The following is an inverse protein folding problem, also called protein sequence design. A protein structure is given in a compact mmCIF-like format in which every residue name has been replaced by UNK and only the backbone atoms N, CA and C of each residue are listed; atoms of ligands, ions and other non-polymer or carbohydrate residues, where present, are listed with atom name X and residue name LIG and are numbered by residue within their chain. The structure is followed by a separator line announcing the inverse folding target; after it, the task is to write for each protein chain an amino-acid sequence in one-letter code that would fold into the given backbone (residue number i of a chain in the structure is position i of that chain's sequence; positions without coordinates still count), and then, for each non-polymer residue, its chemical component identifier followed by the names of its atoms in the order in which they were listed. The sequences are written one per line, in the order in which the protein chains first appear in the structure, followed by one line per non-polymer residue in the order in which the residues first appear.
data_IF_856921324407
#
_entry.id   IF_856921324407
#
_cell.length_a   1.000
_cell.length_b   1.000
_cell.length_c   1.000
_cell.angle_alpha   90.00
_cell.angle_beta   90.00
_cell.angle_gamma   90.00
#
_symmetry.space_group_name_H-M   'P 1'
#
loop_
_entity.id
_entity.type
_entity.pdbx_description
1 polymer ?
#
# COMPACT_ATOMS: atom_id res chain seq x y z
N UNK A 1 5.19 7.56 11.52
CA UNK A 1 4.79 6.95 10.33
C UNK A 1 4.36 7.26 9.29
N UNK A 2 2.84 7.86 9.38
CA UNK A 2 2.12 8.22 8.41
C UNK A 2 2.66 9.49 7.72
N UNK A 3 3.27 10.17 8.41
CA UNK A 3 3.69 11.76 8.04
C UNK A 3 5.02 11.33 6.87
N UNK A 4 5.87 10.87 7.35
CA UNK A 4 6.71 10.02 6.63
C UNK A 4 6.63 9.65 5.10
N UNK A 5 5.79 8.71 4.92
CA UNK A 5 5.01 7.97 3.69
C UNK A 5 4.60 9.10 2.94
N UNK A 6 3.97 9.87 3.54
CA UNK A 6 2.96 11.34 3.06
C UNK A 6 4.03 12.27 1.99
N UNK A 7 4.76 12.41 2.92
CA UNK A 7 5.99 13.32 2.27
C UNK A 7 6.74 12.50 1.20
N UNK A 8 7.05 11.60 0.87
CA UNK A 8 8.00 10.59 -0.16
C UNK A 8 7.21 10.82 -1.23
N UNK A 9 5.63 10.47 -1.31
CA UNK A 9 4.85 9.95 -2.02
C UNK A 9 4.33 11.52 -2.56
N UNK A 10 4.43 12.30 -1.89
CA UNK A 10 4.12 13.60 -2.81
C UNK A 10 5.13 14.55 -3.21
N UNK A 11 6.54 13.72 -3.04
CA UNK A 11 7.73 14.25 -4.23
C UNK A 11 7.75 13.38 -4.95
N UNK A 12 7.11 11.70 -4.55
CA UNK A 12 7.18 10.58 -6.16
C UNK A 12 6.05 11.57 -7.40
N UNK A 13 5.35 11.63 -6.62
CA UNK A 13 4.05 12.16 -7.50
C UNK A 13 4.57 13.40 -8.31
N UNK A 14 5.52 14.44 -7.54
CA UNK A 14 5.39 15.73 -8.49
C UNK A 14 6.80 14.90 -9.53
N UNK A 15 7.59 14.21 -9.49
CA UNK A 15 8.22 13.52 -10.46
C UNK A 15 8.03 12.45 -11.05
N UNK A 16 6.74 11.92 -10.92
CA UNK A 16 6.10 10.80 -11.79
C UNK A 16 4.74 10.87 -11.85
N UNK A 17 4.13 11.12 -13.04
CA UNK A 17 3.09 11.10 -13.69
C UNK A 17 1.84 10.33 -12.79
N UNK A 18 2.71 9.24 -12.61
CA UNK A 18 1.95 8.04 -12.12
C UNK A 18 2.47 7.02 -11.25
N UNK A 19 1.95 6.88 -10.00
CA UNK A 19 2.49 6.15 -8.96
C UNK A 19 1.66 4.38 -8.63
N UNK A 20 2.22 3.83 -8.28
CA UNK A 20 2.00 2.67 -7.71
C UNK A 20 2.65 2.42 -6.19
N UNK A 21 1.05 1.71 -5.38
CA UNK A 21 1.55 1.26 -3.92
C UNK A 21 0.90 0.71 -3.57
N UNK A 22 1.89 -0.64 -3.17
CA UNK A 22 1.48 -2.10 -3.13
C UNK A 22 1.38 -1.76 -1.19
N UNK A 23 1.26 -2.52 -0.40
CA UNK A 23 0.97 -2.72 0.92
C UNK A 23 0.15 -4.34 1.41
N UNK A 24 0.62 -5.03 2.58
CA UNK A 24 0.38 -6.48 2.72
C UNK A 24 0.26 -6.31 4.54
N UNK A 25 -1.10 -6.78 4.30
CA UNK A 25 -1.65 -6.90 5.75
C UNK A 25 -1.96 -5.34 6.76
N UNK A 26 -1.39 -5.42 7.51
CA UNK A 26 -1.86 -3.70 8.47
C UNK A 26 -1.39 -2.55 8.00
N UNK A 27 -0.77 -3.17 6.50
CA UNK A 27 -0.02 -1.30 6.48
C UNK A 27 -0.93 -0.84 4.90
N UNK A 28 -2.09 -2.03 4.39
CA UNK A 28 -3.22 -1.79 4.00
C UNK A 28 -3.83 -0.13 4.54
N UNK A 29 -4.46 -0.37 5.49
CA UNK A 29 -5.18 0.70 6.45
C UNK A 29 -4.50 2.19 5.87
N UNK A 30 -3.10 2.36 6.45
CA UNK A 30 -2.09 3.21 6.25
C UNK A 30 -2.47 4.10 4.54
N UNK A 31 -2.04 2.69 3.94
CA UNK A 31 -1.96 3.08 2.37
C UNK A 31 -3.31 3.86 1.58
N UNK A 32 -4.00 2.93 2.18
CA UNK A 32 -5.53 3.74 1.89
C UNK A 32 -5.80 5.01 2.38
N UNK A 33 -5.71 5.17 3.68
CA UNK A 33 -5.66 6.48 4.40
C UNK A 33 -5.00 7.54 3.64
N UNK A 34 -3.91 7.22 3.23
CA UNK A 34 -2.91 8.44 2.10
C UNK A 34 -3.83 8.88 1.46
N UNK A 35 -3.80 7.48 0.45
CA UNK A 35 -4.47 7.57 -0.94
C UNK A 35 -5.61 8.60 -0.72
N UNK A 36 -6.93 8.45 0.52
CA UNK A 36 -7.74 9.20 0.23
C UNK A 36 -7.39 10.68 0.57
N UNK A 37 -6.49 10.96 1.56
CA UNK A 37 -6.19 12.48 1.96
C UNK A 37 -5.59 12.94 0.93
N UNK A 38 -4.48 12.32 -0.22
CA UNK A 38 -4.36 13.12 -1.58
C UNK A 38 -5.48 13.19 -2.52
N UNK A 39 -6.66 12.20 -2.68
CA UNK A 39 -7.61 12.42 -3.53
C UNK A 39 -8.37 13.44 -2.71
N UNK A 40 -8.61 13.60 -2.02
CA UNK A 40 -9.41 14.65 -0.46
C UNK A 40 -9.07 16.28 -1.18
N UNK A 41 -7.18 16.15 -1.10
CA UNK A 41 -6.81 16.94 -1.34
C UNK A 41 -6.69 17.48 -2.91
N UNK A 42 -7.56 16.81 -3.66
CA UNK A 42 -6.95 16.84 -4.83
C UNK A 42 -5.86 16.70 -5.91
N UNK A 43 -5.01 16.32 -4.88
CA UNK A 43 -3.58 15.96 -5.45
C UNK A 43 -3.13 14.90 -6.73
N UNK A 44 -4.28 13.95 -6.27
CA UNK A 44 -3.83 12.31 -7.06
C UNK A 44 -5.23 11.80 -7.73
N UNK A 45 -5.41 11.07 -8.30
CA UNK A 45 -6.24 10.60 -9.15
C UNK A 45 -6.15 9.37 -8.74
N UNK A 46 -6.91 8.33 -8.07
CA UNK A 46 -7.40 6.86 -8.54
C UNK A 46 -7.35 6.16 -9.91
N UNK A 47 -6.64 5.64 -10.42
CA UNK A 47 -6.01 4.83 -11.86
C UNK A 47 -6.45 3.47 -11.37
N UNK A 48 -6.61 2.62 -10.93
CA UNK A 48 -6.74 1.65 -10.96
C UNK A 48 -6.64 1.04 -9.00
N UNK A 49 -7.41 0.02 -8.50
CA UNK A 49 -6.98 -0.52 -7.31
C UNK A 49 -7.35 -2.00 -8.13
N UNK A 50 -6.45 -3.15 -7.37
CA UNK A 50 -6.33 -4.10 -7.53
C UNK A 50 -6.27 -5.29 -5.50
N UNK A 51 -6.47 -6.29 -5.39
CA UNK A 51 -6.42 -6.88 -4.87
C UNK A 51 -5.74 -8.12 -4.63
N UNK A 52 -4.68 -8.80 -4.40
CA UNK A 52 -4.06 -10.11 -4.87
C UNK A 52 -3.79 -11.11 -3.47
N UNK A 53 -4.35 -12.22 -2.99
CA UNK A 53 -4.29 -13.08 -1.89
C UNK A 53 -2.58 -13.79 -2.48
N UNK A 54 -1.53 -13.44 -1.41
CA UNK A 54 -0.73 -14.24 -1.79
C UNK A 54 -0.69 -14.97 -0.34
N UNK A 55 0.18 -16.41 -0.68
CA UNK A 55 0.26 -17.31 -0.09
C UNK A 55 1.89 -16.95 0.66
N UNK A 56 1.83 -17.03 1.91
CA UNK A 56 3.09 -16.13 2.54
C UNK A 56 3.67 -17.97 2.83
N UNK A 57 4.48 -18.61 2.39
CA UNK A 57 5.11 -19.29 3.60
C UNK A 57 6.10 -18.74 4.43
N UNK A 58 6.17 -18.68 5.60
CA UNK A 58 6.66 -18.49 7.03
C UNK A 58 7.91 -19.19 7.22
N UNK A 59 9.04 -19.41 6.31
CA UNK A 59 10.20 -20.07 6.36
C UNK A 59 10.99 -19.24 7.53
N UNK A 60 10.14 -19.16 8.99
CA UNK A 60 10.60 -19.01 10.11
C UNK A 60 11.28 -19.57 10.69
N UNK A 61 12.19 -20.69 10.13
CA UNK A 61 13.03 -21.34 10.86
C UNK A 61 13.59 -20.89 12.37
N UNK A 62 13.39 -21.66 13.67
CA UNK A 62 14.48 -21.47 14.38
C UNK A 62 14.30 -21.97 15.72
N UNK A 63 12.84 -22.06 16.03
CA UNK A 63 12.05 -22.37 17.26
C UNK A 63 10.73 -23.38 17.93
N UNK A 64 11.11 -24.29 18.13
CA UNK A 64 9.62 -24.90 18.55
C UNK A 64 9.36 -24.14 19.96
N UNK A 65 8.29 -23.50 19.78
CA UNK A 65 7.65 -22.78 21.28
C UNK A 65 6.49 -23.87 21.08
N UNK A 66 6.49 -24.42 21.82
CA UNK A 66 4.87 -25.63 22.19
C UNK A 66 3.63 -24.50 22.54
N UNK A 67 2.89 -24.28 21.57
CA UNK A 67 1.42 -24.00 21.03
C UNK A 67 0.85 -24.52 20.15
N UNK A 68 -0.48 -25.13 20.10
CA UNK A 68 -0.91 -25.51 18.94
C UNK A 68 -0.94 -24.93 17.60
N UNK A 69 -0.79 -26.00 16.18
CA UNK A 69 -0.43 -26.01 15.44
C UNK A 69 -1.38 -25.06 14.43
N UNK A 70 -1.97 -23.82 14.96
CA UNK A 70 -2.43 -22.99 13.66
C UNK A 70 -1.78 -23.33 12.78
N UNK A 71 -2.53 -24.03 12.04
CA UNK A 71 -2.35 -23.89 10.41
C UNK A 71 -3.23 -22.75 9.97
N UNK A 72 -2.42 -21.35 10.15
CA UNK A 72 -2.56 -20.03 9.25
C UNK A 72 -1.77 -20.08 8.46
N UNK A 73 -2.86 -20.37 7.00
CA UNK A 73 -2.56 -20.16 6.15
C UNK A 73 -2.70 -18.70 5.58
N UNK A 74 -2.06 -18.10 6.25
CA UNK A 74 -2.05 -16.75 5.81
C UNK A 74 -1.72 -16.47 5.04
N UNK A 75 -2.65 -15.95 3.98
CA UNK A 75 -3.09 -15.68 2.64
C UNK A 75 -3.29 -14.68 3.02
N UNK A 76 -2.14 -13.62 2.91
CA UNK A 76 -1.90 -12.20 2.97
C UNK A 76 -2.65 -11.34 2.42
N UNK A 77 -3.44 -10.58 2.10
CA UNK A 77 -4.14 -9.60 1.07
C UNK A 77 -2.77 -8.64 0.73
N UNK A 78 -2.78 -8.57 -0.69
CA UNK A 78 -1.74 -7.67 -1.35
C UNK A 78 -2.40 -6.16 -1.73
N UNK A 79 -2.48 -5.12 -1.75
CA UNK A 79 -3.49 -4.16 -1.71
C UNK A 79 -2.52 -3.10 -2.83
N UNK A 80 -2.52 -3.53 -4.29
CA UNK A 80 -2.45 -2.52 -5.41
C UNK A 80 -3.38 -1.47 -5.66
N UNK A 81 -2.57 -0.17 -5.46
CA UNK A 81 -3.36 1.07 -5.63
C UNK A 81 -2.37 2.27 -6.57
N UNK A 82 -3.08 2.18 -8.11
CA UNK A 82 -2.56 3.40 -9.12
C UNK A 82 -2.93 4.69 -8.84
N UNK A 83 -2.12 5.45 -8.78
CA UNK A 83 -2.46 7.06 -8.54
C UNK A 83 -1.95 7.59 -9.61
N UNK A 84 -2.72 8.78 -10.45
CA UNK A 84 -2.25 9.14 -11.10
C UNK A 84 -2.18 10.80 -10.33
N UNK A 85 -1.09 11.68 -11.22
CA UNK A 85 -1.33 13.26 -11.15
C UNK A 85 -2.31 13.77 -11.39
N UNK A 86 -3.00 14.67 -10.79
CA UNK A 86 -4.02 15.50 -11.52
C UNK A 86 -3.68 17.07 -11.83
N UNK A 87 -2.71 16.55 -13.14
CA UNK A 87 -2.35 17.80 -13.74
C UNK A 87 -3.13 19.03 -13.90
N UNK A 88 -2.72 19.62 -12.63
CA UNK A 88 -2.93 21.27 -12.89
C UNK A 88 -2.11 21.62 -14.20
N UNK A 89 -3.08 21.90 -15.53
CA UNK A 89 -1.99 22.65 -16.59
C UNK A 89 -1.61 24.26 -16.33
N UNK A 90 0.23 23.70 -16.00
CA UNK A 90 1.17 24.87 -16.44
C UNK A 90 0.41 24.90 -17.66
N UNK A 91 -0.57 26.31 -17.92
CA UNK A 91 -0.59 27.67 -19.33
C UNK A 91 0.72 28.45 -18.77
#
# INVERSE_FOLDING_TARGET
MVSEYFLSLQRFMQQYNDVELSALGMAIATVVTIAEILKNNGLAVEKRITTSTVDIRDEFGGRPLQKQRSFTNTCALIYYFYLSQKQGKKK
#
